data_IF_324787805435
#
_entry.id   IF_324787805435
#
_cell.length_a   1.000
_cell.length_b   1.000
_cell.length_c   1.000
_cell.angle_alpha   90.00
_cell.angle_beta   90.00
_cell.angle_gamma   90.00
#
_symmetry.space_group_name_H-M   'P 1'
#
loop_
_entity.id
_entity.type
_entity.pdbx_description
1 polymer ?
#
# COMPACT_ATOMS: atom_id res chain seq x y z
N UNK A 1 49.65 32.89 11.16
CA UNK A 1 49.32 32.17 9.73
C UNK A 1 48.54 30.86 9.66
N UNK A 2 47.01 30.38 10.05
CA UNK A 2 46.37 29.47 10.17
C UNK A 2 46.00 29.30 8.61
N UNK A 3 46.12 27.99 8.87
CA UNK A 3 45.47 27.07 7.23
C UNK A 3 44.29 27.08 7.12
N UNK A 4 43.55 27.54 6.01
CA UNK A 4 42.16 27.69 6.06
C UNK A 4 42.06 25.88 5.52
N UNK A 5 41.45 25.48 6.34
CA UNK A 5 40.17 24.52 6.28
C UNK A 5 39.03 24.55 5.40
N UNK A 6 39.67 23.96 3.90
CA UNK A 6 38.70 24.44 2.94
C UNK A 6 37.88 23.03 3.58
N UNK A 7 36.37 23.75 3.83
CA UNK A 7 35.60 22.31 4.13
C UNK A 7 34.98 22.00 2.79
N UNK A 8 35.26 20.83 1.83
CA UNK A 8 34.71 20.28 0.96
C UNK A 8 33.16 19.91 1.70
N UNK A 9 32.41 21.05 1.02
CA UNK A 9 30.48 20.35 1.29
C UNK A 9 30.39 19.87 0.41
N UNK A 10 30.65 18.37 0.34
CA UNK A 10 29.70 17.58 -0.57
C UNK A 10 27.91 17.76 -0.82
N UNK A 11 27.44 17.99 -1.37
CA UNK A 11 26.44 18.04 -1.73
C UNK A 11 25.80 16.61 -1.54
N UNK A 12 24.74 16.52 -0.58
CA UNK A 12 24.65 14.55 -0.12
C UNK A 12 23.13 14.84 -1.02
N UNK A 13 23.29 14.58 -1.97
CA UNK A 13 22.03 14.00 -3.19
C UNK A 13 21.19 12.61 -2.37
N UNK A 14 19.95 13.22 -1.51
CA UNK A 14 18.90 12.64 -0.88
C UNK A 14 17.90 12.38 -2.06
N UNK A 15 18.39 11.24 -2.76
CA UNK A 15 17.20 10.79 -3.78
C UNK A 15 15.82 10.56 -2.96
N UNK A 16 14.64 11.06 -3.20
CA UNK A 16 13.55 11.05 -2.52
C UNK A 16 13.01 9.35 -2.71
N UNK A 17 12.96 8.36 -1.54
CA UNK A 17 12.09 7.26 -1.56
C UNK A 17 10.94 7.36 -2.06
N UNK A 18 10.84 6.43 -2.90
CA UNK A 18 9.42 6.51 -3.27
C UNK A 18 8.29 5.97 -2.66
N UNK A 19 7.71 7.17 -2.09
CA UNK A 19 6.17 6.21 -1.51
C UNK A 19 5.03 5.56 -1.73
N UNK A 20 4.49 4.59 -1.35
CA UNK A 20 3.53 4.13 -1.66
C UNK A 20 2.24 4.72 -2.58
N UNK A 21 1.79 4.60 -3.33
CA UNK A 21 0.68 4.79 -4.10
C UNK A 21 -0.84 4.44 -3.73
N UNK A 22 -0.88 5.30 -3.04
CA UNK A 22 -2.23 4.80 -2.97
C UNK A 22 -3.56 4.99 -4.00
N UNK A 23 -3.53 5.65 -5.00
CA UNK A 23 -4.04 6.04 -6.16
C UNK A 23 -4.02 4.69 -6.64
N UNK A 24 -2.66 4.22 -7.27
CA UNK A 24 -2.42 3.20 -8.07
C UNK A 24 -3.03 1.84 -7.04
N UNK A 25 -3.27 2.08 -5.72
CA UNK A 25 -3.70 0.70 -4.91
C UNK A 25 -4.89 0.67 -5.36
N UNK A 26 -6.06 2.33 -5.35
CA UNK A 26 -7.10 1.90 -5.66
C UNK A 26 -7.79 1.16 -7.19
N UNK A 27 -6.49 1.98 -8.20
CA UNK A 27 -7.12 1.04 -9.14
C UNK A 27 -6.58 -0.38 -9.69
N UNK A 28 -5.47 -1.31 -8.88
CA UNK A 28 -5.22 -2.19 -8.82
C UNK A 28 -6.49 -3.29 -7.99
N UNK A 29 -6.66 -2.45 -6.86
CA UNK A 29 -8.05 -3.47 -5.81
C UNK A 29 -9.37 -3.27 -7.02
N UNK A 30 -9.61 -2.11 -7.95
CA UNK A 30 -11.02 -2.33 -8.58
C UNK A 30 -10.38 -3.67 -9.79
N UNK A 31 -9.34 -3.51 -9.89
CA UNK A 31 -9.07 -4.79 -11.05
C UNK A 31 -9.18 -6.12 -11.00
N UNK A 32 -8.26 -5.92 -9.31
CA UNK A 32 -8.33 -7.15 -9.03
C UNK A 32 -8.94 -8.17 -7.80
N UNK A 33 -9.46 -7.12 -6.51
CA UNK A 33 -10.03 -7.72 -5.49
C UNK A 33 -11.39 -7.60 -5.54
N UNK A 34 -12.07 -6.77 -6.35
CA UNK A 34 -13.46 -6.69 -6.71
C UNK A 34 -14.63 -7.72 -6.52
N UNK A 35 -13.92 -8.94 -7.30
CA UNK A 35 -14.77 -10.02 -7.21
C UNK A 35 -15.10 -10.74 -5.75
N UNK A 36 -14.64 -10.59 -4.85
CA UNK A 36 -14.77 -11.00 -3.30
C UNK A 36 -14.63 -9.91 -2.79
N UNK A 37 -14.29 -8.71 -2.66
CA UNK A 37 -13.94 -7.88 -1.25
C UNK A 37 -15.19 -6.85 -1.66
N UNK A 38 -15.23 -6.10 -0.94
CA UNK A 38 -15.95 -4.72 -1.29
C UNK A 38 -14.43 -3.53 -1.16
N UNK A 39 -14.28 -3.12 -2.52
CA UNK A 39 -12.96 -2.54 -2.14
C UNK A 39 -13.22 -0.91 -2.12
N UNK A 40 -14.41 -0.37 -1.74
CA UNK A 40 -15.04 0.62 -1.62
C UNK A 40 -15.99 0.66 -0.37
N UNK A 41 -16.18 1.67 0.92
CA UNK A 41 -17.29 1.79 1.75
C UNK A 41 -18.38 2.03 1.43
N UNK A 42 -18.59 2.45 0.10
CA UNK A 42 -20.03 3.26 -0.52
C UNK A 42 -19.88 3.16 -2.17
N UNK A 43 -20.81 2.57 -2.81
CA UNK A 43 -22.09 2.10 -1.96
C UNK A 43 -22.20 0.61 -1.82
N UNK A 44 -22.72 -0.01 -0.23
CA UNK A 44 -22.31 -1.35 0.08
C UNK A 44 -23.07 -1.75 -0.74
N UNK A 45 -22.04 -3.10 -0.91
CA UNK A 45 -22.96 -4.53 -1.70
C UNK A 45 -22.19 -5.45 -0.77
N UNK A 46 -23.60 -6.24 -1.03
CA UNK A 46 -23.30 -7.89 0.02
C UNK A 46 -22.41 -8.75 -1.47
N UNK A 47 -21.07 -8.63 -0.59
CA UNK A 47 -19.80 -9.77 -1.16
C UNK A 47 -19.96 -11.10 -0.15
N UNK A 48 -19.99 -12.27 -0.73
CA UNK A 48 -20.31 -12.45 0.42
C UNK A 48 -19.26 -13.80 1.28
N UNK A 49 -17.85 -13.22 0.43
CA UNK A 49 -17.05 -14.49 0.46
C UNK A 49 -15.67 -13.61 1.66
N UNK A 50 -15.51 -12.53 1.44
CA UNK A 50 -14.31 -11.66 1.78
C UNK A 50 -14.40 -10.71 2.67
N UNK A 51 -14.04 -9.97 3.63
CA UNK A 51 -14.18 -8.87 4.24
C UNK A 51 -14.22 -7.23 3.63
N UNK A 52 -15.24 -6.75 4.06
CA UNK A 52 -14.67 -5.42 3.10
C UNK A 52 -13.35 -4.59 3.41
N UNK A 53 -12.82 -3.59 2.67
CA UNK A 53 -11.57 -3.34 3.02
C UNK A 53 -11.54 -2.64 3.54
N UNK A 54 -12.60 -1.93 4.05
CA UNK A 54 -12.85 -0.80 5.08
C UNK A 54 -12.78 -1.28 6.39
N UNK A 55 -12.83 -2.69 6.74
CA UNK A 55 -12.94 -3.79 7.98
C UNK A 55 -11.48 -4.19 8.05
N UNK A 56 -10.99 -4.53 6.66
CA UNK A 56 -9.66 -4.65 6.56
C UNK A 56 -8.69 -3.96 7.33
N UNK A 57 -8.91 -2.60 6.73
CA UNK A 57 -8.05 -1.49 7.01
C UNK A 57 -8.19 -1.03 9.12
N UNK A 58 -9.33 -0.86 9.25
CA UNK A 58 -9.49 -1.07 10.74
C UNK A 58 -8.77 -1.87 11.67
N UNK A 59 -8.75 -3.13 10.94
CA UNK A 59 -8.20 -4.55 11.89
C UNK A 59 -6.74 -3.97 11.77
N UNK A 60 -6.00 -3.64 10.49
CA UNK A 60 -4.52 -3.76 10.41
C UNK A 60 -4.53 -1.94 10.37
N UNK A 61 -5.18 -1.47 11.08
CA UNK A 61 -4.61 0.50 10.66
C UNK A 61 -3.26 0.73 11.14
N UNK A 62 -2.49 0.04 11.90
CA UNK A 62 -1.54 0.32 12.22
C UNK A 62 -0.10 -0.02 11.79
N UNK A 63 0.26 -1.06 10.39
CA UNK A 63 1.44 -1.61 9.90
C UNK A 63 0.61 -1.67 8.58
N UNK A 64 1.08 -0.74 7.19
CA UNK A 64 0.67 -0.90 6.14
C UNK A 64 1.56 -1.91 5.42
N UNK A 65 2.71 -1.56 6.01
CA UNK A 65 3.51 -3.16 5.68
C UNK A 65 3.63 -4.63 5.88
N UNK A 66 2.87 -4.49 6.86
CA UNK A 66 1.94 -5.85 7.63
C UNK A 66 1.01 -6.35 6.35
N UNK A 67 0.69 -6.00 6.02
CA UNK A 67 -0.89 -5.97 5.17
C UNK A 67 0.03 -5.89 3.38
N UNK A 68 0.86 -5.64 3.29
CA UNK A 68 1.66 -5.74 2.24
C UNK A 68 2.42 -7.18 2.07
N UNK A 69 3.09 -7.41 2.91
CA UNK A 69 3.17 -8.81 2.91
C UNK A 69 2.52 -9.67 3.17
N UNK A 70 1.01 -9.42 3.86
CA UNK A 70 0.18 -10.00 3.85
C UNK A 70 -0.68 -10.13 2.44
N UNK A 71 -0.67 -9.33 1.37
CA UNK A 71 -0.76 -9.77 -0.03
C UNK A 71 0.11 -10.26 -1.14
N UNK A 72 1.45 -10.51 -0.36
CA UNK A 72 2.41 -11.18 -1.28
C UNK A 72 2.42 -12.67 -1.32
N UNK A 73 1.45 -13.02 0.08
CA UNK A 73 0.91 -14.31 0.93
C UNK A 73 0.38 -15.79 -0.30
N UNK A 74 0.54 -16.37 -0.69
CA UNK A 74 -0.68 -17.14 -1.49
C UNK A 74 -1.74 -16.89 -1.00
N UNK A 75 -2.51 -16.01 -1.57
CA UNK A 75 -4.01 -15.49 -1.27
C UNK A 75 -5.36 -16.37 -1.63
N UNK A 76 -5.86 -17.01 -1.14
CA UNK A 76 -7.05 -17.66 -2.06
C UNK A 76 -7.79 -17.07 -2.59
N UNK A 77 -7.92 -18.19 -4.11
CA UNK A 77 -8.54 -17.42 -5.31
C UNK A 77 -8.19 -16.33 -6.27
N UNK A 78 -7.18 -15.75 -5.75
CA UNK A 78 -6.29 -14.93 -6.18
C UNK A 78 -5.69 -15.27 -7.73
N UNK A 79 -5.99 -15.15 -8.70
CA UNK A 79 -5.44 -15.31 -10.03
C UNK A 79 -4.07 -14.65 -10.63
N UNK A 80 -3.78 -13.47 -9.48
CA UNK A 80 -2.31 -12.47 -9.99
C UNK A 80 -1.80 -12.32 -9.30
N UNK A 81 -0.14 -12.86 -9.55
CA UNK A 81 0.89 -12.47 -8.55
C UNK A 81 1.17 -10.91 -8.23
N UNK A 82 0.86 -10.38 -7.32
CA UNK A 82 1.31 -8.86 -7.43
C UNK A 82 3.15 -8.88 -7.04
N UNK A 83 3.22 -7.92 -7.67
CA UNK A 83 4.93 -7.57 -7.10
C UNK A 83 4.74 -6.70 -5.46
N UNK A 84 6.25 -6.63 -5.10
CA UNK A 84 6.15 -5.86 -3.93
C UNK A 84 5.41 -4.47 -3.83
N UNK A 85 5.74 -3.85 -4.91
CA UNK A 85 4.98 -2.61 -5.41
C UNK A 85 3.54 -2.60 -5.01
N UNK A 86 3.16 -3.18 -6.20
CA UNK A 86 1.59 -3.21 -6.29
C UNK A 86 1.25 -4.07 -4.75
N UNK A 87 1.74 -4.36 -4.21
CA UNK A 87 1.04 -5.11 -2.87
C UNK A 87 1.12 -3.66 -1.74
N UNK A 88 2.42 -2.89 -1.68
CA UNK A 88 2.77 -2.02 -1.33
C UNK A 88 1.20 -0.56 -1.15
N UNK A 89 1.48 -0.52 -2.91
CA UNK A 89 -0.20 0.29 -3.06
C UNK A 89 -0.89 -0.09 -2.61
N UNK A 90 -1.54 -1.23 -3.07
CA UNK A 90 -2.62 -1.71 -2.17
C UNK A 90 -3.02 -1.39 -0.96
N UNK A 91 -1.87 -1.83 -0.15
CA UNK A 91 -1.84 -1.78 1.48
C UNK A 91 -1.58 0.07 1.59
N UNK A 92 -1.30 0.66 0.95
CA UNK A 92 -1.41 2.39 1.07
C UNK A 92 -3.34 2.21 1.02
N UNK A 93 -3.61 2.34 -0.29
CA UNK A 93 -5.30 2.45 -0.36
C UNK A 93 -5.95 1.93 0.59
N UNK A 94 -6.00 0.53 1.13
CA UNK A 94 -6.84 0.04 2.05
C UNK A 94 -6.45 0.41 3.44
N UNK A 95 -5.25 1.42 4.04
CA UNK A 95 -4.99 2.01 4.91
C UNK A 95 -6.01 3.60 4.91
N UNK A 96 -5.88 4.14 3.77
CA UNK A 96 -6.84 5.16 3.62
C UNK A 96 -8.34 5.12 4.25
N UNK A 97 -8.49 3.92 4.19
CA UNK A 97 -10.12 3.71 4.32
C UNK A 97 -10.55 3.51 6.02
N UNK A 98 -9.36 3.61 6.63
CA UNK A 98 -9.55 2.87 8.26
C UNK A 98 -9.89 4.30 8.87
N UNK A 99 -10.37 5.38 8.30
CA UNK A 99 -11.06 6.60 9.01
C UNK A 99 -12.69 6.39 9.08
#
# INVERSE_FOLDING_TARGET
>A
MQPFRLCLLFPTLVAPALAADADNGKRLAEAHCVTCHMVAPSPRREVADAPPFDVIARKFQVQPETLAFALLDPHPRMNVALTRREAEDIAAYINTLAR
#
